data_IF_017597421070
#
_entry.id   IF_017597421070
#
_cell.length_a   1.000
_cell.length_b   1.000
_cell.length_c   1.000
_cell.angle_alpha   90.00
_cell.angle_beta   90.00
_cell.angle_gamma   90.00
#
_symmetry.space_group_name_H-M   'P 1'
#
loop_
_entity.id
_entity.type
_entity.pdbx_description
1 polymer ?
#
# COMPACT_ATOMS: atom_id res chain seq x y z
N UNK A 1 -21.72 -1.84 0.92
CA UNK A 1 -20.61 -2.29 2.47
C UNK A 1 -19.19 -1.42 2.22
N UNK A 2 -18.40 -0.89 3.43
CA UNK A 2 -17.02 -0.61 3.44
C UNK A 2 -16.71 -1.45 4.38
N UNK A 3 -15.27 -1.60 4.10
CA UNK A 3 -14.28 -2.52 4.92
C UNK A 3 -13.41 -1.37 5.51
N UNK A 4 -12.88 -1.42 6.72
CA UNK A 4 -12.30 -0.30 7.16
C UNK A 4 -11.30 -1.12 8.19
N UNK A 5 -9.65 -1.25 8.10
CA UNK A 5 -8.67 -1.90 8.71
C UNK A 5 -8.10 -0.74 9.08
N UNK A 6 -7.77 -0.91 10.64
CA UNK A 6 -7.17 0.01 11.81
C UNK A 6 -6.26 -0.64 12.43
N UNK A 7 -5.28 -0.04 12.70
CA UNK A 7 -4.13 -0.78 14.33
C UNK A 7 -5.19 -0.02 15.11
N UNK A 8 -4.97 -0.38 16.47
CA UNK A 8 -5.76 0.30 17.50
C UNK A 8 -4.61 0.83 18.55
N UNK A 9 -4.21 2.04 18.15
CA UNK A 9 -2.81 2.15 18.76
C UNK A 9 -2.98 3.67 19.14
N UNK A 10 -4.08 4.81 18.61
CA UNK A 10 -4.31 6.14 19.09
C UNK A 10 -5.66 6.02 20.39
N UNK A 11 -5.85 6.66 20.55
CA UNK A 11 -7.19 6.85 21.82
C UNK A 11 -8.21 6.92 20.40
N UNK A 12 -8.60 7.42 19.70
CA UNK A 12 -10.07 7.16 18.65
C UNK A 12 -9.68 5.67 18.10
N UNK A 13 -8.54 5.21 17.71
CA UNK A 13 -8.50 3.60 17.15
C UNK A 13 -8.90 3.06 18.66
N UNK A 14 -8.34 2.88 19.50
CA UNK A 14 -9.00 2.09 20.62
C UNK A 14 -10.24 2.41 20.96
N UNK A 15 -11.05 3.57 20.99
CA UNK A 15 -12.19 3.52 21.10
C UNK A 15 -13.36 2.74 19.38
N UNK A 16 -12.69 3.03 18.80
CA UNK A 16 -13.00 1.94 17.77
C UNK A 16 -13.10 0.69 17.70
N UNK A 17 -11.90 0.26 18.11
CA UNK A 17 -11.96 -1.12 18.64
C UNK A 17 -13.08 -1.58 19.55
N UNK A 18 -13.61 -1.11 20.36
CA UNK A 18 -14.98 -1.23 21.33
C UNK A 18 -16.34 -1.45 20.42
N UNK A 19 -16.41 -0.75 19.49
CA UNK A 19 -17.65 -0.72 18.74
C UNK A 19 -18.30 -2.02 18.22
N UNK A 20 -19.51 -2.40 18.13
CA UNK A 20 -20.12 -3.81 18.36
C UNK A 20 -21.29 -3.54 16.88
N UNK A 21 -21.52 -4.65 16.35
CA UNK A 21 -22.96 -4.90 15.16
C UNK A 21 -23.57 -3.70 16.18
N UNK A 22 -24.34 -3.02 15.13
CA UNK A 22 -25.49 -1.96 15.51
C UNK A 22 -25.07 -0.39 16.02
N UNK A 23 -23.60 -0.36 16.33
CA UNK A 23 -22.94 0.90 16.75
C UNK A 23 -22.98 1.41 15.46
N UNK A 24 -22.82 3.14 15.39
CA UNK A 24 -22.68 3.67 14.47
C UNK A 24 -21.34 4.75 14.59
N UNK A 25 -20.86 4.95 13.28
CA UNK A 25 -20.19 6.86 13.48
C UNK A 25 -21.27 7.51 13.19
N UNK A 26 -20.79 8.82 13.69
CA UNK A 26 -21.39 10.24 13.92
C UNK A 26 -21.99 10.26 12.05
N UNK A 27 -20.45 10.51 11.53
CA UNK A 27 -20.15 10.89 10.48
C UNK A 27 -19.08 9.86 9.44
N UNK A 28 -19.59 9.41 7.90
CA UNK A 28 -18.31 9.18 7.23
C UNK A 28 -18.55 9.40 6.17
N UNK A 29 -17.21 10.06 5.65
CA UNK A 29 -17.32 10.76 4.49
C UNK A 29 -16.02 10.43 3.83
N UNK A 30 -16.87 10.44 2.40
CA UNK A 30 -15.24 9.73 0.96
C UNK A 30 -16.42 9.32 -0.08
N UNK A 31 -15.76 8.84 -1.12
CA UNK A 31 -14.36 9.00 -1.47
C UNK A 31 -13.89 10.51 -1.33
N UNK A 32 -12.21 10.46 -0.69
CA UNK A 32 -11.31 11.28 -0.35
C UNK A 32 -10.42 11.03 -1.26
N UNK A 33 -9.17 11.90 -1.62
CA UNK A 33 -8.48 12.07 -1.94
C UNK A 33 -8.26 11.76 -3.90
N UNK A 34 -7.14 11.73 -4.55
CA UNK A 34 -7.28 10.92 -5.68
C UNK A 34 -7.26 9.55 -5.80
N UNK A 35 -7.99 8.72 -7.46
CA UNK A 35 -7.47 7.40 -7.47
C UNK A 35 -6.31 7.41 -8.16
N UNK A 36 -5.31 5.87 -7.75
CA UNK A 36 -4.30 6.08 -8.21
C UNK A 36 -4.17 5.80 -9.86
N UNK A 37 -2.86 7.03 -10.02
CA UNK A 37 -2.64 7.04 -11.51
C UNK A 37 -3.20 5.91 -12.76
N UNK A 38 -2.77 4.66 -12.53
CA UNK A 38 -3.33 4.05 -13.45
C UNK A 38 -4.93 3.62 -13.82
N UNK A 39 -5.66 3.73 -13.11
CA UNK A 39 -6.94 4.01 -12.98
C UNK A 39 -7.00 4.65 -14.40
N UNK A 40 -6.38 5.90 -14.06
CA UNK A 40 -6.69 6.40 -15.43
C UNK A 40 -6.39 6.07 -17.05
N UNK A 41 -5.17 5.37 -16.86
CA UNK A 41 -4.16 4.40 -18.04
C UNK A 41 -5.32 4.12 -18.75
N UNK A 42 -4.93 4.26 -20.38
CA UNK A 42 -5.63 2.73 -21.04
C UNK A 42 -5.64 1.22 -20.55
N UNK A 43 -6.15 0.45 -20.31
CA UNK A 43 -5.89 -0.83 -20.14
C UNK A 43 -5.44 -2.00 -20.92
N UNK A 44 -5.70 -1.19 -22.43
CA UNK A 44 -4.39 -2.46 -22.72
C UNK A 44 -2.83 -2.09 -22.87
N UNK A 45 -2.99 -1.00 -22.56
CA UNK A 45 -1.60 -0.54 -22.50
C UNK A 45 -0.77 -1.02 -20.77
N UNK A 46 -2.00 -0.79 -20.02
CA UNK A 46 -1.99 -1.15 -18.63
C UNK A 46 -1.70 -3.13 -18.76
N UNK A 47 -2.52 -3.47 -19.24
CA UNK A 47 -1.70 -4.68 -18.98
C UNK A 47 -0.77 -5.50 -19.96
N UNK A 48 0.16 -4.12 -20.96
CA UNK A 48 1.54 -4.73 -20.85
C UNK A 48 2.65 -4.45 -19.65
N UNK A 49 2.32 -3.78 -18.86
CA UNK A 49 3.33 -3.07 -17.87
C UNK A 49 3.27 -4.49 -16.43
N UNK A 50 4.08 -4.60 -16.21
CA UNK A 50 4.75 -5.79 -14.90
C UNK A 50 4.72 -4.48 -13.86
N UNK A 51 3.46 -5.18 -12.66
CA UNK A 51 3.80 -4.36 -11.44
C UNK A 51 3.79 -5.11 -10.47
N UNK A 52 4.72 -4.35 -9.29
CA UNK A 52 4.79 -4.72 -8.54
C UNK A 52 4.37 -4.25 -7.20
N UNK A 53 4.04 -4.67 -6.10
CA UNK A 53 3.44 -3.96 -4.79
C UNK A 53 4.48 -4.16 -4.02
N UNK A 54 4.58 -3.59 -2.94
CA UNK A 54 5.76 -3.61 -1.75
C UNK A 54 4.60 -3.15 -0.62
N UNK A 55 3.91 -3.34 0.20
CA UNK A 55 3.05 -4.25 1.75
C UNK A 55 4.10 -3.72 3.11
N UNK A 56 3.71 -2.72 3.95
CA UNK A 56 3.76 -3.11 5.07
C UNK A 56 3.33 -3.07 6.00
N UNK A 57 2.84 -4.21 6.64
CA UNK A 57 1.99 -4.24 8.29
C UNK A 57 0.46 -3.43 7.52
N UNK A 58 -0.08 -2.42 8.61
CA UNK A 58 -1.37 -2.07 7.80
C UNK A 58 -1.44 -1.88 6.45
N UNK A 59 -0.54 -0.92 6.25
CA UNK A 59 -0.15 -0.86 4.50
C UNK A 59 -0.59 -1.56 3.58
N UNK A 60 -0.68 -3.07 4.20
CA UNK A 60 -1.88 -4.13 3.13
C UNK A 60 -2.62 -4.02 3.06
N UNK A 61 -3.76 -3.11 3.75
CA UNK A 61 -4.91 -2.67 3.06
C UNK A 61 -5.28 -2.00 2.77
N UNK A 62 -4.76 -0.83 2.22
CA UNK A 62 -4.98 -0.04 0.94
C UNK A 62 -4.03 -0.82 -0.55
N UNK A 63 -3.71 -1.62 -0.43
CA UNK A 63 -2.79 -2.38 -1.62
C UNK A 63 -3.86 -3.47 -2.05
N UNK A 64 -4.81 -3.57 -1.48
CA UNK A 64 -5.82 -5.05 -1.65
C UNK A 64 -6.24 -4.34 -2.72
N UNK A 65 -7.62 -3.71 -2.48
CA UNK A 65 -8.31 -2.87 -3.76
C UNK A 65 -7.94 -2.96 -4.83
N UNK A 66 -6.65 -2.10 -4.80
CA UNK A 66 -5.53 -1.78 -5.86
C UNK A 66 -5.49 -3.15 -6.92
N UNK A 67 -4.96 -4.16 -6.41
CA UNK A 67 -4.86 -5.90 -6.73
C UNK A 67 -5.57 -6.03 -7.65
N UNK A 68 -6.97 -5.85 -6.33
CA UNK A 68 -8.35 -6.44 -6.51
C UNK A 68 -8.35 -5.78 -8.07
N UNK A 69 -8.80 -4.57 -8.09
CA UNK A 69 -9.17 -3.75 -9.47
C UNK A 69 -8.49 -4.18 -10.31
N UNK A 70 -7.10 -4.23 -10.48
CA UNK A 70 -6.25 -4.70 -11.56
C UNK A 70 -6.58 -6.04 -11.98
N UNK A 71 -6.58 -6.95 -10.75
CA UNK A 71 -7.18 -8.46 -11.46
C UNK A 71 -8.80 -8.81 -12.10
N UNK A 72 -9.39 -7.64 -11.61
CA UNK A 72 -10.70 -7.96 -12.50
C UNK A 72 -10.72 -7.30 -13.45
N UNK A 73 -9.63 -6.44 -14.12
CA UNK A 73 -9.06 -6.26 -15.17
C UNK A 73 -8.43 -6.88 -16.33
N UNK A 74 -8.61 -8.36 -15.41
CA UNK A 74 -7.22 -9.37 -16.54
C UNK A 74 -5.75 -9.07 -16.16
N UNK A 75 -5.15 -8.11 -15.18
CA UNK A 75 -3.72 -7.73 -14.68
C UNK A 75 -3.66 -8.28 -13.44
N UNK A 76 -2.85 -9.34 -13.60
CA UNK A 76 -2.18 -10.16 -12.37
C UNK A 76 -0.60 -9.39 -11.86
N UNK A 77 -0.89 -8.69 -10.96
CA UNK A 77 0.65 -8.12 -10.45
C UNK A 77 1.75 -8.64 -9.35
N UNK A 78 2.49 -8.79 -8.98
CA UNK A 78 3.53 -9.16 -8.03
C UNK A 78 3.28 -8.47 -6.87
N UNK A 79 2.54 -9.14 -5.39
CA UNK A 79 2.28 -8.37 -3.82
C UNK A 79 3.77 -8.78 -3.21
N UNK A 80 4.37 -8.13 -2.69
CA UNK A 80 5.29 -8.32 -1.45
C UNK A 80 4.74 -7.72 -0.29
N UNK A 81 4.38 -8.64 0.47
CA UNK A 81 3.94 -8.47 2.03
C UNK A 81 5.02 -8.20 3.25
N UNK A 82 4.96 -7.34 3.42
CA UNK A 82 6.34 -7.33 5.15
C UNK A 82 5.38 -7.33 6.00
N UNK A 83 5.46 -8.05 7.06
CA UNK A 83 5.28 -8.10 8.62
C UNK A 83 6.22 -8.11 9.56
N UNK A 84 6.19 -7.60 11.20
CA UNK A 84 7.25 -8.15 11.89
C UNK A 84 7.31 -9.71 12.23
N UNK A 85 5.71 -9.81 12.39
CA UNK A 85 5.75 -11.70 13.28
C UNK A 85 4.70 -12.13 12.10
N UNK A 86 4.17 -13.48 12.18
CA UNK A 86 3.46 -13.92 11.87
C UNK A 86 1.42 -13.63 11.91
N UNK A 87 1.48 -13.47 13.03
CA UNK A 87 0.38 -12.96 13.19
C UNK A 87 -0.35 -11.52 12.98
N UNK A 88 0.51 -10.72 12.52
CA UNK A 88 0.56 -9.60 11.52
C UNK A 88 0.53 -9.36 10.41
N UNK A 89 0.53 -10.55 9.88
CA UNK A 89 0.20 -10.94 8.23
C UNK A 89 -1.26 -10.96 8.29
N UNK A 90 -1.75 -9.47 7.48
CA UNK A 90 -3.29 -9.31 7.01
C UNK A 90 -3.86 -9.65 5.75
N UNK A 91 -5.08 -10.01 6.01
CA UNK A 91 -5.77 -10.31 4.01
C UNK A 91 -5.21 -11.15 3.37
N UNK A 92 -3.98 -12.16 3.91
CA UNK A 92 -3.40 -13.23 3.00
C UNK A 92 -4.57 -14.41 2.07
N UNK A 93 -5.47 -14.41 2.33
CA UNK A 93 -6.23 -15.41 1.14
C UNK A 93 -6.97 -14.16 0.51
N UNK A 94 -6.89 -13.01 0.78
CA UNK A 94 -7.41 -12.07 -0.30
C UNK A 94 -6.94 -11.64 -1.23
N UNK A 95 -5.15 -11.69 -0.90
CA UNK A 95 -4.35 -10.80 -1.26
C UNK A 95 -4.01 -12.51 -2.35
N UNK A 96 -3.58 -13.00 -2.15
CA UNK A 96 -3.44 -14.37 -2.83
C UNK A 96 -4.27 -14.99 -4.07
N UNK A 97 -5.80 -14.61 -3.86
CA UNK A 97 -6.53 -14.19 -4.89
C UNK A 97 -6.79 -13.22 -5.72
N UNK A 98 -5.66 -12.76 -5.91
CA UNK A 98 -5.90 -11.68 -6.68
C UNK A 98 -4.03 -11.21 -6.97
N UNK A 99 -3.30 -12.05 -7.08
CA UNK A 99 -1.90 -11.03 -7.17
C UNK A 99 -0.90 -12.73 -6.85
N UNK A 100 0.11 -12.67 -7.33
CA UNK A 100 1.09 -13.15 -6.79
C UNK A 100 1.89 -12.96 -5.87
N UNK A 101 1.66 -13.84 -4.70
CA UNK A 101 2.02 -13.30 -3.18
C UNK A 101 3.17 -13.78 -3.05
N UNK A 102 4.03 -12.94 -2.15
CA UNK A 102 4.84 -12.84 -1.54
C UNK A 102 5.11 -12.79 -0.27
N UNK A 103 4.87 -13.32 1.13
CA UNK A 103 5.55 -12.83 2.77
C UNK A 103 6.55 -12.81 3.10
N UNK A 104 6.98 -12.30 3.94
CA UNK A 104 7.87 -11.91 4.19
C UNK A 104 7.90 -11.31 5.90
N UNK A 105 8.86 -12.26 6.76
CA UNK A 105 8.29 -11.50 8.36
C UNK A 105 9.80 -11.38 8.92
N UNK A 106 10.14 -10.27 10.06
CA UNK A 106 11.14 -9.46 10.19
C UNK A 106 11.50 -10.51 11.16
N UNK A 107 11.17 -11.34 12.37
CA UNK A 107 11.29 -12.31 13.05
C UNK A 107 12.01 -13.98 11.94
N UNK A 108 10.92 -13.95 10.81
CA UNK A 108 11.20 -15.37 10.37
C UNK A 108 10.14 -16.02 10.49
N UNK A 109 9.36 -15.42 11.50
CA UNK A 109 7.81 -16.40 11.65
C UNK A 109 6.79 -16.83 11.52
N UNK A 110 7.40 -16.64 9.44
CA UNK A 110 6.45 -17.33 8.62
C UNK A 110 6.91 -16.78 7.27
N UNK A 111 7.04 -17.81 6.28
CA UNK A 111 7.52 -18.62 5.17
C UNK A 111 8.64 -17.70 4.87
N UNK A 112 9.11 -16.46 4.77
CA UNK A 112 10.23 -16.01 4.81
C UNK A 112 10.99 -15.40 5.98
N UNK A 113 12.23 -15.03 6.36
CA UNK A 113 12.54 -14.78 6.91
C UNK A 113 13.52 -13.24 6.41
N UNK A 114 12.83 -12.34 6.64
CA UNK A 114 13.78 -10.21 6.14
C UNK A 114 12.66 -9.71 5.56
N UNK A 115 12.91 -8.39 5.23
CA UNK A 115 12.62 -7.70 4.45
C UNK A 115 11.95 -7.50 3.21
N UNK A 116 10.75 -6.40 3.18
CA UNK A 116 10.33 -6.83 1.61
C UNK A 116 11.06 -6.41 0.85
N UNK A 117 12.13 -5.30 0.76
CA UNK A 117 13.67 -5.10 0.08
C UNK A 117 14.17 -6.29 -0.57
N UNK A 118 14.72 -7.03 0.14
CA UNK A 118 15.21 -8.55 0.62
C UNK A 118 14.61 -9.29 -0.66
N UNK A 119 13.40 -9.96 -0.71
CA UNK A 119 12.45 -10.43 -1.79
C UNK A 119 12.03 -9.81 -2.98
N UNK A 120 12.47 -8.20 -2.84
CA UNK A 120 12.23 -7.25 -4.10
C UNK A 120 13.43 -7.57 -5.01
N UNK A 121 14.69 -7.58 -4.53
CA UNK A 121 16.16 -7.70 -4.80
C UNK A 121 16.25 -9.48 -5.31
N UNK A 122 15.80 -9.98 -4.30
CA UNK A 122 15.34 -11.22 -5.14
C UNK A 122 14.88 -11.76 -6.43
N UNK A 123 13.82 -11.63 -6.36
CA UNK A 123 12.97 -11.41 -7.16
C UNK A 123 13.46 -10.87 -9.06
N UNK A 124 14.03 -9.72 -8.62
CA UNK A 124 15.06 -8.74 -10.07
C UNK A 124 16.11 -9.50 -10.26
N UNK A 125 17.19 -9.64 -9.08
CA UNK A 125 17.99 -10.28 -9.59
C UNK A 125 18.81 -12.01 -9.29
N UNK A 126 17.82 -12.49 -8.90
CA UNK A 126 17.76 -13.70 -8.41
C UNK A 126 17.06 -14.61 -9.74
N UNK A 127 16.00 -14.25 -9.31
CA UNK A 127 14.93 -14.80 -10.72
C UNK A 127 14.58 -14.35 -11.80
N UNK A 128 15.48 -12.83 -12.37
CA UNK A 128 15.29 -12.41 -13.57
C UNK A 128 13.98 -11.59 -13.91
N UNK A 129 13.33 -11.29 -12.81
CA UNK A 129 12.41 -10.32 -13.11
C UNK A 129 12.42 -8.89 -13.30
N UNK A 130 11.37 -8.45 -14.15
CA UNK A 130 11.43 -7.17 -14.62
C UNK A 130 10.45 -6.45 -14.01
N UNK A 131 9.99 -5.05 -14.13
CA UNK A 131 9.15 -4.68 -13.24
C UNK A 131 9.55 -3.17 -14.01
N UNK A 132 8.31 -2.77 -14.72
CA UNK A 132 7.89 -1.17 -14.96
C UNK A 132 7.23 -0.44 -13.92
N UNK A 133 6.41 -0.63 -13.04
CA UNK A 133 6.53 0.15 -11.64
C UNK A 133 6.20 -0.55 -10.46
N UNK A 134 6.55 -0.21 -9.45
CA UNK A 134 6.58 -0.43 -7.80
C UNK A 134 5.57 0.81 -7.23
N UNK A 135 4.64 -0.07 -6.30
CA UNK A 135 4.09 0.78 -5.82
C UNK A 135 4.42 0.45 -4.24
N UNK A 136 4.58 1.37 -3.62
CA UNK A 136 5.18 0.86 -1.89
C UNK A 136 4.29 1.69 -1.20
N UNK A 137 3.50 0.99 -0.51
CA UNK A 137 2.58 1.37 0.62
C UNK A 137 2.91 0.80 2.20
N UNK A 138 3.14 2.00 3.11
CA UNK A 138 3.72 1.22 4.68
C UNK A 138 3.97 2.19 5.49
N UNK A 139 5.01 1.57 6.53
CA UNK A 139 5.36 3.09 7.28
C UNK A 139 6.64 3.01 6.11
N UNK A 140 6.63 4.95 6.49
CA UNK A 140 8.13 5.69 5.84
C UNK A 140 9.29 4.95 5.74
N UNK A 141 9.40 4.37 6.38
CA UNK A 141 11.30 4.07 6.59
C UNK A 141 11.74 3.00 5.57
N UNK A 142 10.28 1.91 5.45
CA UNK A 142 10.53 0.82 4.80
C UNK A 142 10.04 1.76 3.14
N UNK A 143 9.07 2.36 3.00
CA UNK A 143 9.12 3.03 1.39
C UNK A 143 10.09 3.83 1.15
N UNK A 144 10.91 4.39 2.17
CA UNK A 144 12.00 4.94 1.75
C UNK A 144 13.47 3.94 1.35
N UNK A 145 13.19 2.67 2.19
CA UNK A 145 14.46 1.89 1.83
C UNK A 145 14.17 1.09 -0.01
N UNK A 146 12.36 0.73 0.09
CA UNK A 146 12.26 0.55 -1.11
C UNK A 146 12.50 1.67 -2.34
N UNK A 147 12.24 2.73 -1.83
CA UNK A 147 12.70 3.67 -2.86
C UNK A 147 14.45 3.87 -3.41
N UNK A 148 15.06 3.39 -2.55
CA UNK A 148 16.60 3.65 -2.47
C UNK A 148 16.60 2.43 -3.37
N UNK A 149 16.82 1.35 -3.27
CA UNK A 149 16.43 -0.22 -4.42
C UNK A 149 16.00 -0.17 -5.54
N UNK A 150 14.79 0.38 -5.21
CA UNK A 150 14.16 0.34 -6.93
C UNK A 150 15.05 1.49 -7.29
N UNK A 151 15.45 2.65 -6.94
CA UNK A 151 16.54 3.75 -7.93
C UNK A 151 17.45 2.90 -8.38
N UNK A 152 18.43 2.12 -7.40
CA UNK A 152 19.18 1.08 -7.68
C UNK A 152 18.69 0.40 -9.05
N UNK A 153 18.18 -0.12 -9.06
CA UNK A 153 17.39 -1.21 -10.01
C UNK A 153 17.07 -0.67 -11.45
N UNK A 154 16.62 0.87 -11.51
CA UNK A 154 16.14 1.76 -12.67
C UNK A 154 14.40 1.07 -13.20
N UNK A 155 13.61 0.76 -11.63
CA UNK A 155 12.40 0.82 -11.34
C UNK A 155 11.70 2.03 -11.15
N UNK A 156 10.80 2.69 -11.88
CA UNK A 156 9.53 3.57 -11.23
C UNK A 156 8.88 3.42 -10.01
N UNK A 157 8.65 4.37 -8.99
CA UNK A 157 8.69 3.77 -7.77
C UNK A 157 7.10 5.05 -7.07
N UNK A 158 6.18 4.44 -7.29
CA UNK A 158 4.79 5.28 -6.48
C UNK A 158 5.08 4.98 -5.42
N UNK A 159 4.67 6.26 -4.14
CA UNK A 159 4.85 5.81 -2.90
C UNK A 159 3.41 6.35 -2.84
N UNK A 160 2.62 5.81 -1.52
CA UNK A 160 1.15 6.39 -0.66
C UNK A 160 1.42 7.06 0.22
N UNK A 161 2.12 8.18 0.51
CA UNK A 161 2.11 9.01 1.76
C UNK A 161 1.10 9.04 2.68
N UNK A 162 1.88 9.04 3.93
CA UNK A 162 0.70 8.82 4.88
C UNK A 162 0.74 10.19 6.30
N UNK A 163 1.19 11.21 5.89
CA UNK A 163 0.77 12.09 6.81
C UNK A 163 -0.08 11.87 7.97
N UNK A 164 0.07 12.82 8.65
CA UNK A 164 -1.18 13.20 9.73
C UNK A 164 -2.30 13.57 9.11
N UNK A 165 -3.52 12.74 9.07
CA UNK A 165 -4.78 13.13 8.47
C UNK A 165 -5.75 13.82 9.38
N UNK A 166 -6.15 14.81 9.21
CA UNK A 166 -7.54 15.70 9.95
C UNK A 166 -8.79 15.84 9.86
N UNK A 167 -9.22 16.56 9.00
CA UNK A 167 -10.45 16.43 8.04
C UNK A 167 -10.69 15.77 6.69
N UNK A 168 -9.01 16.06 6.00
CA UNK A 168 -9.38 14.95 4.86
C UNK A 168 -9.89 15.77 3.71
N UNK A 169 -10.45 16.86 3.32
CA UNK A 169 -11.00 17.21 2.83
C UNK A 169 -10.11 18.59 2.35
N UNK A 170 -8.73 19.16 2.15
CA UNK A 170 -7.94 20.26 2.00
C UNK A 170 -7.56 21.19 2.86
N UNK A 171 -9.01 21.45 3.74
CA UNK A 171 -9.37 22.84 4.76
C UNK A 171 -7.92 22.77 5.83
N UNK A 172 -7.60 22.27 6.45
CA UNK A 172 -6.73 22.26 7.47
C UNK A 172 -5.27 22.31 7.22
N UNK A 173 -4.96 21.94 6.40
CA UNK A 173 -3.36 21.97 5.89
C UNK A 173 -2.65 21.31 6.96
N UNK A 174 -2.93 20.44 7.67
CA UNK A 174 -2.51 19.21 8.21
C UNK A 174 -1.40 18.03 7.36
N UNK A 175 -2.06 17.86 6.70
CA UNK A 175 -1.40 16.45 5.75
C UNK A 175 -0.35 16.91 4.36
N UNK A 176 0.31 18.54 4.75
CA UNK A 176 0.96 18.80 4.35
C UNK A 176 2.33 17.96 3.85
N UNK A 177 2.79 18.20 2.59
CA UNK A 177 3.92 17.51 2.02
C UNK A 177 4.89 17.64 1.23
N UNK A 178 6.06 17.97 1.25
CA UNK A 178 7.12 19.01 0.49
C UNK A 178 7.47 17.41 -0.95
N UNK A 179 7.05 17.85 -1.98
CA UNK A 179 7.27 16.65 -3.01
C UNK A 179 8.03 17.62 -3.98
N UNK A 180 9.29 17.43 -4.22
CA UNK A 180 10.37 18.37 -4.72
C UNK A 180 10.14 19.81 -4.77
N UNK A 181 10.40 20.71 -4.89
CA UNK A 181 9.80 22.05 -4.33
C UNK A 181 8.40 22.29 -4.46
N UNK A 182 7.50 21.72 -4.24
CA UNK A 182 5.57 21.99 -4.24
C UNK A 182 5.49 21.60 -3.28
N UNK A 183 4.30 22.39 -2.43
CA UNK A 183 3.65 22.14 -1.45
C UNK A 183 2.64 21.26 -2.13
N UNK A 184 2.37 19.76 -1.37
CA UNK A 184 1.36 19.16 -1.55
C UNK A 184 0.46 18.83 -0.80
N UNK A 185 -1.18 18.44 -0.82
CA UNK A 185 -1.55 17.86 0.56
C UNK A 185 -2.11 16.43 -0.11
N UNK A 186 -1.79 15.65 0.66
CA UNK A 186 -2.12 13.91 0.44
C UNK A 186 -3.48 13.96 0.37
N UNK A 187 -4.53 14.69 1.31
CA UNK A 187 -6.01 14.69 1.34
C UNK A 187 -6.65 15.02 -0.47
N UNK A 188 -5.78 15.80 -0.70
CA UNK A 188 -6.33 16.55 -2.35
C UNK A 188 -5.54 15.83 -3.35
N UNK A 189 -4.26 16.37 -3.41
CA UNK A 189 -2.80 15.59 -4.55
C UNK A 189 -3.00 14.64 -4.57
N UNK A 190 -2.86 13.61 -3.21
CA UNK A 190 -2.72 12.34 -3.09
C UNK A 190 -3.88 11.19 -2.66
N UNK A 191 -3.21 10.27 -2.37
CA UNK A 191 -1.87 10.34 -1.04
C UNK A 191 -0.81 9.55 -1.91
N UNK A 192 -0.93 9.06 -3.13
CA UNK A 192 0.15 8.66 -4.46
C UNK A 192 0.50 10.12 -4.96
#
# INVERSE_FOLDING_TARGET
>A
TITIVFMPIGESTKKMKDLKAGDAFMDFVGPLGQPSEFCSEDIEELKKKRIVFVAGGVGTAPVYPQLKWLHEHGITADAIVGAKTKDLVILEKEMSAVSNLYITTDDGSYVRKGMGTDVLRDLVQNQGKQYDVCVAIGPMIMMKFVCLLTKELNIPTVVSMNPIMVDGTGMCGACRLMVGNEVKFACVDGPE
#
